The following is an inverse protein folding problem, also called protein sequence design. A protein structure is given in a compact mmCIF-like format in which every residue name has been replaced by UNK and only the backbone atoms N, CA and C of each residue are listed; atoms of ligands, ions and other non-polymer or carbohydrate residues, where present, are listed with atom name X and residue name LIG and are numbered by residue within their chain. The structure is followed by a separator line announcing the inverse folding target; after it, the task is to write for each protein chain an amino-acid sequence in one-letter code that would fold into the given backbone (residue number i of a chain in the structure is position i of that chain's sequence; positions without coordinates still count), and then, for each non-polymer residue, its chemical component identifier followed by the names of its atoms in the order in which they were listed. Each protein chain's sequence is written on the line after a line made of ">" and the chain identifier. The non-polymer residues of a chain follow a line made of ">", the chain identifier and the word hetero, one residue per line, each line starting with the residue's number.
data_IF_952588618315
#
_entry.id   IF_952588618315
#
_cell.length_a   1.000
_cell.length_b   1.000
_cell.length_c   1.000
_cell.angle_alpha   90.00
_cell.angle_beta   90.00
_cell.angle_gamma   90.00
#
_symmetry.space_group_name_H-M   'P 1'
#
loop_
_entity.id
_entity.type
_entity.pdbx_description
1 polymer ?
#
# COMPACT_ATOMS: atom_id res chain seq x y z
N UNK A 1 48.59 25.13 -18.85
CA UNK A 1 48.75 24.60 -19.59
C UNK A 1 47.79 23.14 -20.20
N UNK A 2 46.28 23.47 -20.12
CA UNK A 2 45.28 23.03 -20.54
C UNK A 2 44.21 23.41 -21.39
N UNK A 3 44.48 24.84 -21.66
CA UNK A 3 43.41 25.21 -22.96
C UNK A 3 44.00 24.48 -24.14
N UNK A 4 44.80 24.12 -24.70
CA UNK A 4 45.54 23.58 -25.56
C UNK A 4 44.91 21.99 -26.17
N UNK A 5 44.71 21.36 -24.93
CA UNK A 5 43.56 19.77 -25.27
C UNK A 5 42.21 19.99 -25.72
N UNK A 6 41.86 20.71 -25.00
CA UNK A 6 40.55 21.07 -25.61
C UNK A 6 40.16 21.84 -27.35
N UNK A 7 40.98 22.43 -27.71
CA UNK A 7 40.89 23.16 -29.14
C UNK A 7 41.33 21.91 -30.23
N UNK A 8 42.06 20.98 -29.52
CA UNK A 8 42.08 19.48 -30.52
C UNK A 8 40.89 18.74 -30.55
N UNK A 9 40.17 18.67 -29.58
CA UNK A 9 39.01 17.72 -29.32
C UNK A 9 37.81 18.19 -30.18
N UNK A 10 37.95 19.60 -30.21
CA UNK A 10 36.51 20.10 -31.05
C UNK A 10 37.24 20.04 -32.52
N UNK A 11 38.71 20.18 -32.90
CA UNK A 11 39.08 19.88 -34.50
C UNK A 11 38.60 18.75 -35.01
N UNK A 12 38.67 17.71 -33.67
CA UNK A 12 38.52 15.94 -34.25
C UNK A 12 36.75 15.65 -34.24
N UNK A 13 36.26 16.56 -33.54
CA UNK A 13 34.73 16.57 -33.90
C UNK A 13 34.20 17.08 -35.02
N UNK A 14 34.81 17.91 -35.24
CA UNK A 14 34.25 18.17 -36.57
C UNK A 14 34.88 17.73 -38.01
N UNK A 15 36.13 17.17 -37.83
CA UNK A 15 36.66 16.28 -38.79
C UNK A 15 36.13 15.02 -38.77
N UNK A 16 35.58 14.58 -37.77
CA UNK A 16 34.80 13.27 -37.93
C UNK A 16 33.36 13.88 -38.48
N UNK A 17 32.56 14.70 -38.05
CA UNK A 17 31.38 14.84 -38.19
C UNK A 17 31.31 15.12 -39.84
N UNK A 18 32.20 15.99 -40.77
CA UNK A 18 32.39 15.87 -41.99
C UNK A 18 32.65 14.97 -42.48
N UNK A 19 33.52 13.95 -42.00
CA UNK A 19 33.91 12.44 -42.49
C UNK A 19 32.89 11.72 -42.79
N UNK A 20 31.56 11.86 -41.65
CA UNK A 20 30.66 11.48 -41.39
C UNK A 20 29.65 11.89 -42.50
N UNK A 21 29.46 13.14 -42.83
CA UNK A 21 28.63 13.60 -44.09
C UNK A 21 28.73 13.57 -45.31
N UNK A 22 30.24 13.16 -45.97
CA UNK A 22 30.53 12.88 -46.59
C UNK A 22 30.12 10.99 -47.06
N UNK A 23 30.90 10.47 -45.69
CA UNK A 23 30.12 9.03 -45.78
C UNK A 23 28.91 8.76 -46.22
N UNK A 24 28.03 9.54 -45.56
CA UNK A 24 26.51 9.51 -45.99
C UNK A 24 25.91 9.72 -47.06
N UNK A 25 26.74 10.89 -47.98
CA UNK A 25 26.37 11.24 -48.95
C UNK A 25 26.69 10.48 -50.07
N UNK A 26 27.40 9.30 -50.19
CA UNK A 26 27.48 8.52 -51.16
C UNK A 26 26.01 7.52 -51.80
N UNK A 27 25.74 7.80 -52.62
CA UNK A 27 24.36 7.16 -53.73
C UNK A 27 23.94 5.70 -52.91
N UNK A 28 25.34 4.56 -53.06
CA UNK A 28 25.39 3.60 -53.02
C UNK A 28 24.52 3.11 -51.48
N UNK A 29 25.57 4.20 -50.52
CA UNK A 29 25.18 3.60 -49.07
C UNK A 29 23.97 4.52 -48.69
N UNK A 30 23.79 5.39 -49.21
CA UNK A 30 22.20 6.10 -48.80
C UNK A 30 21.15 5.01 -49.44
N UNK A 31 21.47 3.97 -50.51
CA UNK A 31 20.46 3.48 -50.93
C UNK A 31 20.43 2.04 -50.01
N UNK A 32 21.52 1.58 -49.64
CA UNK A 32 21.64 0.33 -48.50
C UNK A 32 21.09 0.80 -47.13
N UNK A 33 21.25 1.97 -46.89
CA UNK A 33 20.82 2.76 -45.68
C UNK A 33 19.22 2.75 -45.65
N UNK A 34 18.82 3.52 -46.40
CA UNK A 34 17.11 3.41 -46.83
C UNK A 34 16.79 1.98 -47.13
N UNK A 35 17.65 1.24 -47.80
CA UNK A 35 16.36 -0.53 -47.56
C UNK A 35 16.49 -0.75 -45.82
N UNK A 36 17.64 -0.69 -45.38
CA UNK A 36 17.80 -0.75 -43.93
C UNK A 36 16.62 -0.23 -42.69
N UNK A 37 16.59 1.25 -43.00
CA UNK A 37 15.68 1.63 -42.59
C UNK A 37 14.18 1.25 -42.97
N UNK A 38 13.70 0.95 -44.08
CA UNK A 38 12.55 0.57 -44.75
C UNK A 38 12.70 -1.22 -44.40
N UNK A 39 13.26 -1.86 -43.89
CA UNK A 39 13.46 -2.81 -43.26
C UNK A 39 12.77 -3.03 -41.80
N UNK A 40 13.87 -2.05 -41.16
CA UNK A 40 13.50 -1.65 -39.16
C UNK A 40 12.01 -0.88 -39.45
N UNK A 41 11.48 -0.14 -40.48
CA UNK A 41 10.07 -0.01 -40.41
C UNK A 41 9.30 -1.09 -40.82
N UNK A 42 9.01 -1.88 -41.52
CA UNK A 42 8.35 -3.01 -41.92
C UNK A 42 8.42 -3.70 -40.26
N UNK A 43 9.38 -4.10 -40.16
CA UNK A 43 9.45 -4.63 -38.50
C UNK A 43 8.91 -4.17 -37.84
N UNK A 44 8.89 -3.24 -37.18
CA UNK A 44 8.22 -2.60 -36.37
C UNK A 44 6.83 -2.36 -36.91
N UNK A 45 6.37 -2.15 -37.59
CA UNK A 45 4.86 -1.98 -38.25
C UNK A 45 4.32 -3.59 -37.75
N UNK A 46 5.10 -5.01 -38.26
CA UNK A 46 4.45 -5.83 -38.46
C UNK A 46 4.05 -6.15 -36.42
N UNK A 47 5.51 -5.93 -36.21
CA UNK A 47 5.13 -6.05 -34.37
C UNK A 47 4.35 -5.44 -34.00
N UNK A 48 3.73 -3.93 -33.94
CA UNK A 48 2.67 -3.08 -33.46
C UNK A 48 1.41 -3.88 -34.10
N UNK A 49 1.11 -4.43 -35.63
CA UNK A 49 -0.14 -4.64 -35.88
C UNK A 49 -0.30 -6.08 -35.08
N UNK A 50 0.56 -7.23 -34.82
CA UNK A 50 0.62 -8.03 -33.76
C UNK A 50 -0.30 -7.95 -32.47
N UNK A 51 0.43 -6.64 -31.59
CA UNK A 51 -0.38 -6.39 -30.21
C UNK A 51 -2.11 -5.95 -31.04
N UNK A 52 -1.87 -5.12 -32.03
CA UNK A 52 -3.56 -4.65 -31.89
C UNK A 52 -4.28 -5.98 -32.37
N UNK A 53 -3.94 -7.17 -33.04
CA UNK A 53 -4.57 -8.45 -33.10
C UNK A 53 -5.09 -9.09 -31.47
N UNK A 54 -3.97 -8.79 -30.67
CA UNK A 54 -4.32 -9.37 -29.39
C UNK A 54 -5.23 -8.29 -28.64
N UNK A 55 -5.41 -7.48 -28.70
CA UNK A 55 -6.24 -6.26 -28.23
C UNK A 55 -8.21 -6.82 -28.79
N UNK A 56 -7.68 -7.30 -29.82
CA UNK A 56 -9.41 -8.17 -29.90
C UNK A 56 -10.04 -9.31 -29.10
N UNK A 57 -8.66 -9.93 -29.04
CA UNK A 57 -9.01 -11.27 -28.48
C UNK A 57 -8.97 -11.16 -26.76
N UNK A 58 -9.06 -9.95 -25.99
CA UNK A 58 -9.67 -9.99 -25.41
C UNK A 58 -10.48 -10.91 -24.67
N UNK A 59 -10.22 -11.75 -23.79
CA UNK A 59 -11.01 -13.09 -23.22
C UNK A 59 -12.31 -12.18 -22.71
N UNK A 60 -13.23 -13.06 -22.56
CA UNK A 60 -14.15 -12.10 -22.01
C UNK A 60 -14.53 -12.17 -20.76
N UNK A 61 -14.65 -11.16 -19.86
CA UNK A 61 -15.12 -11.11 -18.73
C UNK A 61 -15.53 -12.52 -17.72
N UNK A 62 -13.96 -13.34 -17.24
CA UNK A 62 -15.01 -14.41 -16.97
C UNK A 62 -15.70 -14.34 -15.54
N UNK A 63 -17.26 -14.37 -15.79
CA UNK A 63 -18.41 -14.40 -15.13
C UNK A 63 -18.27 -15.13 -14.19
N UNK A 64 -18.11 -14.28 -12.70
CA UNK A 64 -18.22 -15.08 -11.95
C UNK A 64 -19.74 -15.61 -11.50
N UNK A 65 -20.07 -16.64 -11.59
CA UNK A 65 -21.28 -16.91 -10.67
C UNK A 65 -21.79 -16.21 -10.19
N UNK A 66 -23.16 -15.80 -9.80
CA UNK A 66 -23.45 -14.81 -8.60
C UNK A 66 -23.59 -15.82 -7.49
N UNK A 67 -22.35 -16.21 -6.59
CA UNK A 67 -22.78 -16.51 -5.53
C UNK A 67 -23.92 -16.27 -5.15
N UNK A 68 -25.72 -17.18 -5.02
CA UNK A 68 -26.96 -16.42 -4.09
C UNK A 68 -26.74 -16.47 -2.61
N UNK A 69 -26.33 -15.20 -2.20
CA UNK A 69 -25.97 -14.55 -1.13
C UNK A 69 -27.28 -15.01 -0.08
N UNK A 70 -26.85 -16.22 0.31
CA UNK A 70 -28.34 -16.95 1.45
C UNK A 70 -27.86 -15.89 2.57
N UNK A 71 -29.45 -15.11 2.17
CA UNK A 71 -29.27 -14.02 3.55
C UNK A 71 -30.17 -14.99 4.57
N UNK A 72 -29.59 -14.71 5.34
CA UNK A 72 -30.45 -15.56 6.65
C UNK A 72 -31.66 -14.63 6.75
N UNK A 73 -32.88 -15.43 7.53
CA UNK A 73 -33.88 -15.01 7.46
C UNK A 73 -34.16 -13.66 8.25
N UNK A 74 -34.73 -12.29 7.28
CA UNK A 74 -34.72 -11.28 8.34
C UNK A 74 -36.06 -11.49 9.27
N UNK A 75 -35.74 -11.32 10.36
CA UNK A 75 -36.56 -11.18 11.29
C UNK A 75 -37.21 -9.77 11.23
N UNK A 76 -38.36 -9.97 10.89
CA UNK A 76 -39.23 -9.48 10.81
C UNK A 76 -40.49 -9.57 12.06
N UNK A 77 -39.91 -8.25 12.60
CA UNK A 77 -40.32 -8.07 13.84
C UNK A 77 -41.81 -7.80 14.11
N UNK A 78 -43.21 -8.31 14.19
CA UNK A 78 -43.99 -8.21 14.96
C UNK A 78 -45.26 -9.68 14.90
N UNK A 79 -44.89 -10.17 16.27
CA UNK A 79 -46.23 -10.91 16.96
C UNK A 79 -45.84 -11.63 18.23
N UNK A 80 -46.42 -11.53 19.39
CA UNK A 80 -45.42 -12.02 20.50
C UNK A 80 -46.32 -13.24 20.62
N UNK A 81 -44.95 -14.14 20.85
CA UNK A 81 -45.36 -15.92 21.66
C UNK A 81 -45.98 -16.51 20.65
N UNK A 82 -45.23 -17.77 20.25
CA UNK A 82 -45.38 -18.88 19.84
C UNK A 82 -44.19 -19.66 20.28
N UNK A 83 -43.52 -20.24 21.20
CA UNK A 83 -42.31 -21.07 21.72
C UNK A 83 -42.39 -21.95 20.78
N UNK A 84 -42.16 -22.52 19.24
CA UNK A 84 -42.43 -23.76 19.08
C UNK A 84 -41.03 -24.34 19.10
N UNK A 85 -40.81 -25.22 19.91
CA UNK A 85 -39.97 -26.30 20.48
C UNK A 85 -39.39 -26.90 19.70
N UNK A 86 -38.87 -26.50 18.82
CA UNK A 86 -38.02 -28.04 17.55
C UNK A 86 -37.38 -28.42 18.12
N UNK A 87 -38.31 -29.73 18.37
CA UNK A 87 -37.69 -30.90 18.93
C UNK A 87 -36.77 -31.65 18.28
N UNK A 88 -35.23 -31.36 18.89
CA UNK A 88 -34.19 -32.41 18.04
C UNK A 88 -33.60 -33.39 18.62
N UNK A 89 -34.67 -33.83 19.62
CA UNK A 89 -34.29 -35.19 20.22
C UNK A 89 -34.15 -36.34 19.10
N UNK A 90 -35.13 -36.06 18.44
CA UNK A 90 -35.36 -37.16 16.54
C UNK A 90 -33.66 -37.27 16.47
N UNK A 91 -33.31 -35.96 16.32
CA UNK A 91 -31.90 -35.85 15.33
C UNK A 91 -30.60 -36.35 16.14
N UNK A 92 -30.79 -36.17 17.31
CA UNK A 92 -29.49 -36.69 18.36
C UNK A 92 -29.07 -38.34 18.40
N UNK A 93 -30.33 -39.16 18.34
CA UNK A 93 -30.66 -40.54 18.11
C UNK A 93 -29.96 -41.12 17.20
N UNK A 94 -29.56 -40.24 15.89
CA UNK A 94 -29.28 -40.76 14.34
C UNK A 94 -27.78 -41.28 14.02
N UNK A 95 -26.98 -41.05 15.28
CA UNK A 95 -25.99 -41.67 15.07
C UNK A 95 -25.23 -41.60 13.66
N UNK A 96 -25.51 -40.56 13.22
CA UNK A 96 -25.04 -39.93 12.16
C UNK A 96 -23.16 -40.15 12.08
N UNK A 97 -22.43 -40.22 12.91
CA UNK A 97 -21.40 -40.12 12.70
C UNK A 97 -20.69 -41.62 13.91
N UNK A 98 -21.45 -42.01 13.70
CA UNK A 98 -20.87 -43.60 14.74
C UNK A 98 -20.99 -43.50 15.88
N UNK A 99 -21.33 -44.75 16.86
CA UNK A 99 -21.54 -45.12 17.96
C UNK A 99 -20.00 -44.75 18.99
N UNK A 100 -19.88 -44.02 19.57
CA UNK A 100 -18.48 -44.64 20.15
C UNK A 100 -19.15 -45.05 21.64
N UNK A 101 -18.79 -46.10 21.57
CA UNK A 101 -18.71 -47.41 23.08
C UNK A 101 -17.94 -47.01 24.19
N UNK A 102 -18.84 -45.95 24.92
CA UNK A 102 -18.94 -45.32 26.19
C UNK A 102 -18.15 -46.28 27.05
N UNK A 103 -16.35 -45.99 27.51
CA UNK A 103 -16.45 -46.66 29.04
C UNK A 103 -15.34 -45.17 29.54
N UNK A 104 -16.01 -44.98 30.84
CA UNK A 104 -15.07 -43.95 31.61
C UNK A 104 -15.44 -42.50 31.56
N UNK A 105 -16.26 -41.72 32.78
CA UNK A 105 -16.36 -41.02 33.26
C UNK A 105 -16.65 -39.42 33.01
N UNK A 106 -18.26 -39.03 33.05
CA UNK A 106 -18.74 -38.47 34.47
C UNK A 106 -18.07 -36.87 33.89
N UNK A 107 -19.49 -35.54 33.87
CA UNK A 107 -19.30 -34.56 34.49
C UNK A 107 -18.64 -33.91 34.59
N UNK A 108 -18.91 -32.26 33.61
CA UNK A 108 -18.64 -31.00 33.65
C UNK A 108 -18.95 -30.72 32.30
N UNK A 109 -19.37 -29.99 32.02
CA UNK A 109 -19.28 -28.90 30.54
C UNK A 109 -18.14 -28.26 30.97
N UNK A 110 -16.64 -28.21 30.54
CA UNK A 110 -16.47 -26.70 29.42
C UNK A 110 -17.24 -26.32 28.09
N UNK A 111 -17.60 -24.91 28.15
CA UNK A 111 -17.93 -24.20 26.93
C UNK A 111 -16.78 -24.52 26.04
N UNK A 112 -17.14 -24.56 24.89
CA UNK A 112 -16.33 -24.63 23.94
C UNK A 112 -15.94 -23.54 23.44
N UNK A 113 -14.74 -22.78 24.65
CA UNK A 113 -13.87 -21.69 23.71
C UNK A 113 -13.37 -21.79 22.52
N UNK A 114 -13.83 -21.63 21.39
CA UNK A 114 -13.04 -21.77 20.26
C UNK A 114 -12.09 -20.54 20.32
N UNK A 115 -10.61 -21.74 21.19
CA UNK A 115 -9.47 -21.05 21.65
C UNK A 115 -8.59 -20.95 19.90
N UNK A 116 -8.64 -20.01 19.59
CA UNK A 116 -7.67 -19.76 18.33
C UNK A 116 -6.33 -20.39 18.73
N UNK A 117 -5.53 -21.70 17.45
CA UNK A 117 -4.67 -21.89 17.99
C UNK A 117 -3.40 -21.28 18.00
N UNK A 118 -3.96 -19.54 17.38
CA UNK A 118 -2.57 -18.90 17.65
C UNK A 118 -2.26 -17.85 18.95
N UNK A 119 -3.86 -17.73 19.43
CA UNK A 119 -3.65 -17.17 20.60
C UNK A 119 -2.85 -17.42 21.85
N UNK A 120 -2.00 -15.65 21.93
CA UNK A 120 -0.93 -16.65 23.35
C UNK A 120 0.34 -16.89 22.58
N UNK A 121 0.42 -17.29 21.53
CA UNK A 121 1.74 -18.10 21.27
C UNK A 121 2.84 -17.25 20.89
N UNK A 122 2.62 -15.45 21.31
CA UNK A 122 3.57 -14.28 21.23
C UNK A 122 3.52 -14.06 22.93
N UNK A 123 3.29 -14.55 23.65
CA UNK A 123 3.21 -14.79 25.62
C UNK A 123 4.50 -15.51 25.40
N UNK A 124 5.65 -14.34 26.16
CA UNK A 124 6.78 -15.02 25.84
C UNK A 124 8.00 -15.43 24.96
N UNK A 125 7.33 -15.27 23.93
CA UNK A 125 8.60 -15.25 22.94
C UNK A 125 9.59 -14.01 22.91
N UNK A 126 10.92 -14.51 22.75
CA UNK A 126 11.92 -13.96 22.67
C UNK A 126 12.30 -13.17 21.03
N UNK A 127 12.98 -11.47 21.26
CA UNK A 127 12.97 -10.88 19.97
C UNK A 127 14.13 -11.98 19.05
N UNK A 128 13.95 -12.06 17.85
CA UNK A 128 14.74 -13.42 17.15
C UNK A 128 15.98 -12.66 16.67
N UNK A 129 16.68 -13.18 16.73
CA UNK A 129 18.48 -12.91 16.39
C UNK A 129 18.66 -13.45 14.95
N UNK A 130 17.49 -13.99 13.80
CA UNK A 130 17.97 -14.46 12.98
C UNK A 130 18.20 -13.11 11.86
N UNK A 131 18.70 -13.33 10.93
CA UNK A 131 19.24 -11.57 10.20
C UNK A 131 17.88 -11.75 8.66
N UNK A 132 16.87 -11.56 9.38
CA UNK A 132 15.78 -11.41 8.97
C UNK A 132 15.07 -9.78 9.38
N UNK A 133 14.50 -8.90 7.94
CA UNK A 133 14.19 -7.31 8.11
C UNK A 133 12.80 -7.72 8.12
N UNK A 134 12.18 -7.44 9.11
CA UNK A 134 10.28 -7.07 8.72
C UNK A 134 10.29 -5.60 8.07
N UNK A 135 10.24 -5.45 7.10
CA UNK A 135 9.80 -3.74 6.33
C UNK A 135 8.62 -3.14 5.83
N UNK A 136 7.10 -3.98 6.49
CA UNK A 136 6.14 -4.07 6.40
C UNK A 136 5.22 -4.96 6.62
N UNK A 137 3.76 -4.54 7.03
CA UNK A 137 3.15 -5.41 7.34
C UNK A 137 1.68 -4.94 6.59
N UNK A 138 0.89 -5.81 5.30
CA UNK A 138 -0.03 -6.03 4.61
C UNK A 138 -0.99 -6.24 4.92
N UNK A 139 -2.31 -5.54 5.85
CA UNK A 139 -3.44 -5.76 6.37
C UNK A 139 -3.11 -7.09 7.63
N UNK A 140 -3.15 -6.55 9.06
CA UNK A 140 -3.47 -7.88 10.18
C UNK A 140 -4.67 -7.61 10.62
N UNK A 141 -5.41 -8.81 10.64
CA UNK A 141 -6.45 -8.69 11.84
C UNK A 141 -6.72 -9.79 13.06
N UNK A 142 -8.05 -9.11 13.41
CA UNK A 142 -7.33 -9.82 15.01
C UNK A 142 -7.32 -11.66 15.38
N UNK A 143 -7.36 -12.08 14.13
CA UNK A 143 -7.03 -13.49 14.14
C UNK A 143 -5.83 -13.82 13.59
N UNK A 144 -4.81 -12.89 13.69
CA UNK A 144 -3.34 -13.02 13.55
C UNK A 144 -3.20 -13.58 11.83
N UNK A 145 -3.72 -13.38 11.40
CA UNK A 145 -3.68 -13.65 9.74
C UNK A 145 -3.71 -12.20 9.15
N UNK A 146 -2.27 -12.07 7.68
CA UNK A 146 -1.91 -11.29 6.94
C UNK A 146 -1.02 -11.43 6.09
N UNK A 147 -0.35 -10.22 5.55
CA UNK A 147 0.48 -10.65 5.07
C UNK A 147 1.80 -9.85 5.29
N UNK A 148 3.07 -10.63 5.90
CA UNK A 148 4.25 -9.55 6.06
C UNK A 148 5.24 -9.35 4.65
N UNK A 149 5.96 -8.41 4.35
CA UNK A 149 7.11 -7.99 3.69
C UNK A 149 8.38 -7.81 4.47
N UNK A 150 9.21 -9.23 4.07
CA UNK A 150 10.56 -9.75 5.16
C UNK A 150 11.63 -9.33 4.12
N UNK A 151 12.72 -8.99 4.61
CA UNK A 151 13.83 -8.63 3.87
C UNK A 151 15.09 -10.16 4.16
N UNK A 152 15.41 -10.53 3.51
CA UNK A 152 16.47 -11.73 3.79
C UNK A 152 17.82 -11.13 2.40
N UNK A 153 18.89 -11.62 3.53
CA UNK A 153 20.03 -11.78 2.31
C UNK A 153 19.88 -10.30 0.82
N UNK A 154 19.32 -8.57 0.86
CA UNK A 154 18.97 -8.21 0.37
C UNK A 154 17.80 -8.47 -0.71
N UNK A 155 16.85 -9.51 -0.43
CA UNK A 155 16.02 -9.19 -1.00
C UNK A 155 14.89 -9.20 0.03
N UNK A 156 13.71 -8.50 -0.83
CA UNK A 156 12.57 -8.18 0.05
C UNK A 156 11.23 -9.40 -0.49
N UNK A 157 10.47 -10.29 0.19
CA UNK A 157 9.21 -10.66 -0.41
C UNK A 157 8.14 -10.99 0.17
N UNK A 158 7.23 -10.86 -0.23
CA UNK A 158 5.82 -10.82 0.60
C UNK A 158 5.65 -12.27 1.11
N UNK A 159 5.34 -12.51 2.50
CA UNK A 159 5.27 -14.03 3.08
C UNK A 159 3.71 -13.85 3.94
N UNK A 160 3.04 -14.99 4.04
CA UNK A 160 1.93 -15.22 4.58
C UNK A 160 1.93 -15.81 5.47
N UNK A 161 0.84 -16.27 6.73
CA UNK A 161 0.94 -17.40 7.42
C UNK A 161 1.12 -18.97 7.48
N UNK A 162 2.35 -19.23 7.37
CA UNK A 162 2.64 -20.79 7.55
C UNK A 162 3.92 -20.80 6.15
N UNK A 163 3.95 -19.67 5.58
CA UNK A 163 4.95 -19.78 4.79
C UNK A 163 6.31 -20.01 5.20
N UNK A 164 7.09 -20.14 4.64
CA UNK A 164 8.65 -20.73 5.10
C UNK A 164 9.64 -19.92 4.78
N UNK A 165 10.44 -19.00 5.61
CA UNK A 165 10.95 -17.86 5.91
C UNK A 165 12.84 -18.38 5.26
N UNK A 166 13.32 -17.19 4.74
CA UNK A 166 14.76 -17.33 4.00
C UNK A 166 15.74 -17.37 5.00
N UNK A 167 15.22 -18.29 6.03
CA UNK A 167 16.89 -18.02 7.02
C UNK A 167 17.15 -19.92 6.93
N UNK A 168 18.23 -20.10 7.96
CA UNK A 168 18.91 -21.10 8.11
C UNK A 168 18.37 -22.02 9.12
N UNK A 169 17.77 -23.53 8.61
CA UNK A 169 16.98 -23.84 9.41
C UNK A 169 15.37 -23.96 8.75
N UNK A 170 14.02 -24.74 9.45
CA UNK A 170 12.95 -24.43 9.37
C UNK A 170 12.09 -23.16 10.21
N UNK A 171 12.27 -22.09 9.44
CA UNK A 171 11.80 -21.01 10.08
C UNK A 171 10.30 -20.93 9.36
N UNK A 172 9.20 -21.00 9.77
CA UNK A 172 7.91 -20.35 9.60
C UNK A 172 7.53 -18.88 10.34
N UNK A 173 6.29 -18.27 9.42
CA UNK A 173 5.49 -17.49 9.74
C UNK A 173 4.22 -17.94 10.10
N UNK A 174 4.75 -17.92 12.30
CA UNK A 174 3.20 -18.45 12.38
C UNK A 174 2.26 -17.19 12.83
N UNK A 175 2.29 -15.76 13.27
CA UNK A 175 1.24 -15.07 13.13
C UNK A 175 1.82 -13.27 12.66
N UNK A 176 0.80 -13.18 12.31
CA UNK A 176 1.03 -11.43 12.29
C UNK A 176 0.53 -10.30 13.43
N UNK A 177 0.72 -9.97 13.63
CA UNK A 177 0.69 -9.03 14.65
C UNK A 177 0.88 -7.03 14.05
N UNK A 178 -0.30 -6.42 14.39
CA UNK A 178 0.21 -5.09 13.93
C UNK A 178 1.59 -4.57 13.92
N UNK A 179 2.94 -4.38 14.51
CA UNK A 179 3.79 -3.78 14.86
C UNK A 179 5.19 -5.29 14.62
N UNK A 180 4.78 -6.25 14.66
CA UNK A 180 5.41 -7.78 14.39
C UNK A 180 5.09 -8.81 14.02
N UNK A 181 5.92 -9.69 13.63
CA UNK A 181 5.29 -11.07 13.59
C UNK A 181 6.11 -12.41 14.46
N UNK A 182 5.10 -12.98 14.91
CA UNK A 182 5.44 -14.25 15.41
C UNK A 182 6.14 -15.04 14.36
N UNK A 183 7.54 -15.85 14.16
CA UNK A 183 7.71 -16.53 13.79
C UNK A 183 8.35 -17.77 14.34
N UNK A 184 8.20 -18.88 13.76
CA UNK A 184 8.56 -20.47 14.43
C UNK A 184 9.95 -20.84 13.80
N UNK A 185 10.93 -20.77 14.80
CA UNK A 185 12.13 -21.34 13.98
C UNK A 185 12.56 -22.75 14.91
N UNK A 186 11.78 -24.02 14.21
CA UNK A 186 12.12 -25.08 14.69
C UNK A 186 11.32 -25.56 15.87
N UNK A 187 10.15 -25.10 16.40
CA UNK A 187 9.62 -25.13 17.43
C UNK A 187 9.65 -23.97 18.58
N UNK A 188 10.29 -22.88 17.93
CA UNK A 188 10.25 -21.99 19.11
C UNK A 188 10.06 -20.54 18.49
N UNK A 189 8.69 -20.32 19.20
CA UNK A 189 8.55 -19.04 19.04
C UNK A 189 9.03 -17.58 19.13
N UNK A 190 9.56 -17.28 18.36
CA UNK A 190 10.56 -15.52 18.37
C UNK A 190 9.68 -14.41 17.75
N UNK A 191 9.78 -13.21 18.08
CA UNK A 191 9.38 -11.98 17.77
C UNK A 191 10.30 -11.54 16.74
N UNK A 192 9.47 -11.46 15.15
CA UNK A 192 10.52 -10.32 14.31
C UNK A 192 10.08 -8.39 14.15
N UNK A 193 10.36 -7.39 15.16
CA UNK A 193 9.20 -6.53 14.95
C UNK A 193 9.90 -5.46 13.60
N UNK A 194 8.52 -4.43 13.75
CA UNK A 194 8.82 -4.00 12.25
C UNK A 194 9.31 -2.73 13.02
N UNK A 195 10.52 -2.51 12.13
CA UNK A 195 11.45 -1.39 12.66
C UNK A 195 11.87 -1.65 14.19
N UNK A 196 12.91 -1.64 14.34
CA UNK A 196 13.59 -1.14 15.73
C UNK A 196 13.78 0.73 15.39
N UNK A 197 13.55 1.41 16.40
CA UNK A 197 13.88 2.72 16.74
C UNK A 197 15.61 3.05 17.44
N UNK A 198 16.36 1.80 16.94
CA UNK A 198 17.87 1.40 16.95
C UNK A 198 18.80 2.10 15.64
N UNK A 199 18.18 2.65 15.33
CA UNK A 199 19.11 3.87 14.39
C UNK A 199 19.45 5.21 15.47
N UNK A 200 19.16 5.39 16.71
CA UNK A 200 19.39 6.59 17.39
C UNK A 200 20.18 6.06 18.71
N UNK A 201 21.74 5.64 18.46
CA UNK A 201 22.18 5.42 19.68
C UNK A 201 22.43 6.71 20.39
N UNK A 202 22.15 7.16 21.37
CA UNK A 202 22.11 7.97 22.63
C UNK A 202 20.86 8.32 23.26
N UNK A 203 20.69 7.69 23.87
CA UNK A 203 19.31 8.50 25.06
C UNK A 203 19.64 7.46 26.08
N UNK A 204 20.37 7.99 27.27
CA UNK A 204 19.97 6.93 28.78
C UNK A 204 18.47 6.51 29.50
N UNK A 205 18.65 5.25 29.76
CA UNK A 205 17.21 5.64 30.59
C UNK A 205 16.93 5.50 32.29
N UNK A 206 15.72 5.83 31.92
CA UNK A 206 15.35 6.80 33.76
C UNK A 206 13.33 6.00 33.32
N UNK A 207 12.88 5.37 34.89
CA UNK A 207 11.98 4.46 34.63
C UNK A 207 10.57 4.82 34.64
N UNK A 208 9.98 3.73 35.30
CA UNK A 208 8.67 4.05 35.77
C UNK A 208 7.24 4.35 35.62
N UNK A 209 6.11 3.66 34.94
CA UNK A 209 4.70 3.53 34.92
C UNK A 209 4.00 4.47 35.99
N UNK A 210 2.86 4.85 35.76
CA UNK A 210 1.75 4.35 36.60
C UNK A 210 0.42 4.28 35.29
N UNK A 211 -0.24 3.10 35.67
CA UNK A 211 -1.42 2.09 35.14
C UNK A 211 -2.19 4.17 35.28
N UNK A 212 -3.17 3.91 34.27
CA UNK A 212 -4.53 4.19 34.38
C UNK A 212 -5.88 3.29 33.35
N UNK A 213 -6.56 2.74 34.53
CA UNK A 213 -7.61 2.11 33.92
C UNK A 213 -8.11 2.57 32.79
N UNK A 214 -8.83 2.10 31.56
CA UNK A 214 -9.66 2.34 31.03
C UNK A 214 -11.17 2.52 30.99
N UNK A 215 -11.56 3.21 31.29
CA UNK A 215 -13.60 3.18 31.73
C UNK A 215 -14.08 2.74 30.25
N UNK A 216 -14.87 1.92 29.99
CA UNK A 216 -15.68 1.81 28.87
C UNK A 216 -16.84 2.89 28.97
N UNK A 217 -17.16 2.98 27.83
CA UNK A 217 -18.13 4.04 27.45
C UNK A 217 -18.17 3.83 25.51
N UNK A 218 -18.77 2.46 25.01
CA UNK A 218 -20.06 2.85 24.28
C UNK A 218 -20.36 3.96 23.62
N UNK A 219 -20.04 3.78 21.87
CA UNK A 219 -21.41 4.14 20.93
C UNK A 219 -20.18 3.80 20.07
N UNK A 220 -20.97 2.80 18.77
CA UNK A 220 -21.48 3.35 18.11
C UNK A 220 -21.00 3.90 16.91
N UNK A 221 -20.36 4.54 15.42
CA UNK A 221 -21.34 3.41 14.48
C UNK A 221 -20.50 3.06 13.32
N UNK A 222 -20.73 1.85 12.56
CA UNK A 222 -20.23 1.53 11.77
C UNK A 222 -20.85 2.47 10.14
N UNK A 223 -20.35 3.47 9.81
CA UNK A 223 -20.53 3.61 8.61
C UNK A 223 -19.44 2.98 7.59
N UNK A 224 -20.29 2.16 6.67
CA UNK A 224 -19.95 1.83 5.30
C UNK A 224 -19.25 2.73 4.43
N UNK A 225 -18.18 3.01 3.49
CA UNK A 225 -17.89 3.93 2.94
C UNK A 225 -17.94 3.29 1.21
N UNK A 226 -18.89 3.85 0.46
CA UNK A 226 -19.67 3.45 -0.61
C UNK A 226 -18.52 4.38 -1.60
N UNK A 227 -17.88 3.58 -2.02
CA UNK A 227 -17.04 4.18 -3.10
C UNK A 227 -17.53 4.50 -4.19
N UNK A 228 -17.73 5.33 -4.40
CA UNK A 228 -18.54 6.17 -5.99
C UNK A 228 -17.30 6.16 -6.79
N UNK A 229 -17.51 5.12 -7.46
CA UNK A 229 -16.83 5.31 -8.97
C UNK A 229 -16.81 6.56 -9.67
N UNK A 230 -15.52 7.57 -9.99
CA UNK A 230 -16.04 8.49 -10.53
C UNK A 230 -14.88 8.25 -11.99
N UNK A 231 -14.94 8.75 -12.89
CA UNK A 231 -14.62 8.53 -14.44
C UNK A 231 -13.08 8.61 -14.38
N UNK A 232 -12.07 7.56 -14.42
CA UNK A 232 -10.79 7.85 -14.19
C UNK A 232 -9.64 8.60 -15.61
N UNK A 233 -10.71 8.71 -16.31
CA UNK A 233 -10.20 9.45 -17.90
C UNK A 233 -9.73 11.01 -17.91
N UNK A 234 -11.14 11.28 -17.50
CA UNK A 234 -10.39 12.93 -17.76
C UNK A 234 -10.23 13.74 -16.21
N UNK A 235 -9.77 12.73 -15.13
CA UNK A 235 -9.11 13.19 -14.05
C UNK A 235 -7.55 13.10 -14.27
N UNK A 236 -7.42 12.10 -15.38
CA UNK A 236 -5.62 11.88 -15.73
C UNK A 236 -5.12 13.28 -16.91
N UNK A 237 -6.05 13.46 -18.10
CA UNK A 237 -5.79 14.76 -18.71
C UNK A 237 -5.78 15.84 -18.19
N UNK A 238 -6.62 16.10 -17.14
CA UNK A 238 -6.47 17.48 -16.30
C UNK A 238 -5.16 17.65 -15.57
N UNK A 239 -4.34 16.65 -15.01
CA UNK A 239 -3.53 16.67 -14.27
C UNK A 239 -2.25 16.45 -15.35
N UNK A 240 -1.98 16.70 -16.07
CA UNK A 240 -1.04 16.43 -16.91
C UNK A 240 -0.60 17.93 -17.53
N UNK A 241 -1.72 18.76 -17.94
CA UNK A 241 -1.85 19.76 -18.22
C UNK A 241 -0.87 20.83 -17.26
N UNK A 242 -1.67 20.95 -15.96
CA UNK A 242 -0.76 21.60 -15.32
C UNK A 242 0.29 21.54 -14.12
N UNK A 243 1.04 20.02 -14.15
CA UNK A 243 2.29 19.78 -14.48
C UNK A 243 3.72 20.64 -15.44
N UNK A 244 2.76 21.06 -16.77
CA UNK A 244 3.48 21.93 -17.53
C UNK A 244 3.19 23.10 -16.64
N UNK A 245 2.62 23.26 -16.25
CA UNK A 245 2.35 24.93 -15.85
C UNK A 245 3.46 24.67 -14.57
N UNK A 246 3.34 23.85 -14.17
CA UNK A 246 3.87 23.49 -12.25
C UNK A 246 5.51 24.18 -12.70
N UNK A 247 6.08 23.60 -14.18
CA UNK A 247 7.31 23.99 -14.24
C UNK A 247 7.44 24.82 -14.66
N UNK A 248 6.40 25.62 -15.09
CA UNK A 248 7.19 27.47 -15.99
C UNK A 248 6.99 28.05 -15.10
N UNK A 249 5.87 28.37 -14.19
CA UNK A 249 5.97 29.28 -12.61
C UNK A 249 5.36 29.41 -12.16
N UNK A 250 6.39 28.56 -10.77
CA UNK A 250 6.30 28.20 -9.45
C UNK A 250 4.89 29.09 -8.18
N UNK A 251 5.24 30.60 -8.94
CA UNK A 251 3.95 31.32 -8.06
C UNK A 251 2.44 30.56 -8.51
N UNK A 252 2.38 30.10 -9.85
CA UNK A 252 1.03 29.95 -10.10
C UNK A 252 0.19 28.89 -9.08
N UNK A 253 1.20 27.96 -8.38
CA UNK A 253 0.76 27.11 -7.21
C UNK A 253 -0.03 27.48 -6.42
N UNK A 254 0.53 29.08 -5.90
CA UNK A 254 -0.18 30.18 -4.96
C UNK A 254 -1.44 30.30 -5.44
N UNK A 255 -1.58 30.43 -6.82
CA UNK A 255 -3.23 30.59 -7.36
C UNK A 255 -4.24 29.43 -6.89
N UNK A 256 -3.89 28.57 -6.65
CA UNK A 256 -4.50 27.19 -6.84
C UNK A 256 -5.28 26.42 -5.02
N UNK A 257 -4.31 26.55 -4.53
CA UNK A 257 -4.24 26.33 -3.67
C UNK A 257 -3.53 27.62 -1.75
N UNK A 258 -4.79 28.23 -1.56
CA UNK A 258 -4.10 29.01 -0.26
C UNK A 258 -3.66 27.86 0.94
N UNK A 259 -2.30 28.23 1.15
CA UNK A 259 -1.83 27.07 2.59
C UNK A 259 -1.09 28.06 3.47
N UNK A 260 -1.92 27.83 4.56
CA UNK A 260 -1.79 28.14 6.05
C UNK A 260 -1.05 27.16 7.15
N UNK A 261 -0.27 27.56 8.20
CA UNK A 261 0.37 26.70 8.81
C UNK A 261 -0.62 26.85 10.33
N UNK A 262 -0.69 25.61 10.61
CA UNK A 262 -1.55 25.61 12.05
C UNK A 262 -1.17 24.99 12.78
N UNK A 263 -0.68 25.64 14.12
CA UNK A 263 -0.02 24.88 15.38
C UNK A 263 -0.97 24.44 16.43
N UNK A 264 -0.03 23.49 16.59
CA UNK A 264 -1.09 22.74 17.94
C UNK A 264 0.02 22.72 18.91
N UNK A 265 -0.47 22.08 20.06
CA UNK A 265 0.43 22.43 21.72
C UNK A 265 1.75 22.30 21.55
N UNK A 266 2.51 21.39 20.62
CA UNK A 266 3.46 20.90 20.48
C UNK A 266 4.40 21.65 19.32
N UNK A 267 3.87 22.53 18.79
CA UNK A 267 4.12 23.31 17.65
C UNK A 267 3.67 23.28 16.26
N UNK A 268 4.31 22.96 15.23
CA UNK A 268 3.72 23.14 13.77
C UNK A 268 2.69 21.70 13.72
N UNK A 269 1.66 22.31 13.57
CA UNK A 269 0.60 20.22 13.93
C UNK A 269 0.52 20.05 11.97
N UNK A 270 0.40 21.12 10.97
CA UNK A 270 0.14 20.67 9.62
C UNK A 270 0.02 22.12 9.38
N UNK A 271 -0.40 22.01 7.97
CA UNK A 271 -0.97 23.16 7.16
C UNK A 271 -2.70 22.87 6.20
N UNK A 272 -3.47 24.01 6.23
CA UNK A 272 -4.58 24.21 6.35
C UNK A 272 -4.75 24.42 5.03
N UNK A 273 -5.39 23.97 3.75
CA UNK A 273 -5.56 24.46 2.69
C UNK A 273 -6.67 24.81 2.29
N UNK A 274 -7.23 25.87 1.36
CA UNK A 274 -8.20 26.74 1.02
C UNK A 274 -7.98 26.58 -0.39
N UNK A 275 -9.52 26.53 -1.35
CA UNK A 275 -9.38 26.50 -2.59
C UNK A 275 -8.82 27.80 -3.10
N UNK A 276 -8.01 28.18 -4.06
CA UNK A 276 -7.60 29.41 -4.77
C UNK A 276 -8.49 29.86 -5.94
N UNK A 277 -8.19 30.20 -6.50
CA UNK A 277 -9.01 30.33 -7.51
C UNK A 277 -9.91 30.00 -8.61
N UNK A 278 -9.53 28.15 -8.59
CA UNK A 278 -9.97 27.30 -9.16
C UNK A 278 -10.26 26.46 -8.31
N UNK A 279 -12.03 26.87 -8.15
CA UNK A 279 -12.59 26.09 -6.55
C UNK A 279 -12.68 24.43 -7.63
N UNK A 280 -13.27 24.67 -8.39
CA UNK A 280 -13.69 22.83 -9.13
C UNK A 280 -12.33 21.76 -9.15
N UNK A 281 -11.41 22.50 -9.39
CA UNK A 281 -9.63 21.44 -9.06
C UNK A 281 -9.53 20.97 -8.11
N UNK A 282 -9.63 21.86 -6.88
CA UNK A 282 -9.48 21.62 -5.61
C UNK A 282 -10.58 21.11 -5.31
N UNK A 283 -11.66 20.85 -5.18
CA UNK A 283 -12.71 20.04 -4.87
C UNK A 283 -12.67 18.67 -6.06
N UNK A 284 -12.21 18.56 -7.47
CA UNK A 284 -11.72 17.37 -7.82
C UNK A 284 -10.57 16.49 -7.53
N UNK A 285 -9.60 16.97 -6.85
CA UNK A 285 -9.10 16.42 -5.84
C UNK A 285 -9.12 15.58 -4.86
N UNK A 286 -10.59 16.28 -4.46
CA UNK A 286 -10.94 15.25 -3.36
C UNK A 286 -11.03 16.12 -1.76
N UNK A 287 -10.60 17.67 -2.09
CA UNK A 287 -10.04 18.45 -0.57
C UNK A 287 -11.06 18.91 -0.64
N UNK A 288 -11.22 19.55 0.79
CA UNK A 288 -12.40 20.37 1.53
C UNK A 288 -11.40 21.36 2.09
N UNK A 289 -12.57 22.70 1.80
CA UNK A 289 -11.84 23.80 2.50
C UNK A 289 -11.39 23.68 3.80
N UNK A 290 -10.53 24.07 4.40
CA UNK A 290 -10.34 23.91 5.51
C UNK A 290 -9.55 22.11 5.84
N UNK A 291 -9.61 21.52 5.44
CA UNK A 291 -8.78 20.68 5.41
C UNK A 291 -7.37 20.32 5.86
N UNK A 292 -6.81 20.13 7.06
CA UNK A 292 -5.35 20.36 7.48
C UNK A 292 -4.47 19.33 6.91
N UNK A 293 -3.67 19.42 5.98
CA UNK A 293 -2.82 17.91 5.75
C UNK A 293 -1.53 18.32 7.17
N UNK A 294 -1.36 16.68 7.37
CA UNK A 294 -0.61 16.45 8.38
C UNK A 294 0.44 15.71 7.87
N UNK A 295 0.36 14.93 6.98
CA UNK A 295 1.51 14.41 6.49
C UNK A 295 1.40 14.03 4.40
N UNK A 296 2.88 13.98 4.12
CA UNK A 296 2.37 13.58 2.55
C UNK A 296 3.38 12.51 2.02
N UNK A 297 2.91 11.16 1.57
CA UNK A 297 3.77 10.17 0.88
C UNK A 297 4.12 9.22 2.67
N UNK A 298 3.38 9.53 3.58
CA UNK A 298 3.69 8.92 5.00
C UNK A 298 5.07 10.14 5.51
N UNK A 299 5.51 11.17 5.20
CA UNK A 299 6.53 11.92 5.72
C UNK A 299 5.44 13.41 6.74
N UNK A 300 5.67 13.44 7.91
CA UNK A 300 5.11 13.86 8.87
C UNK A 300 5.53 15.90 8.04
N UNK A 301 4.37 16.63 8.14
CA UNK A 301 4.73 18.35 8.38
C UNK A 301 5.46 18.78 9.43
N UNK A 302 4.88 18.17 10.41
CA UNK A 302 5.14 18.98 11.88
C UNK A 302 6.44 18.69 11.82
N UNK A 303 7.43 18.11 11.35
CA UNK A 303 8.89 17.56 11.16
C UNK A 303 9.46 18.68 10.44
N UNK A 304 10.14 19.74 10.86
CA UNK A 304 11.33 20.30 9.80
C UNK A 304 11.80 19.78 9.19
N UNK A 305 12.24 18.28 9.23
CA UNK A 305 13.72 18.00 8.10
C UNK A 305 13.28 16.71 7.34
N UNK A 306 11.69 16.80 7.44
CA UNK A 306 10.74 16.43 6.32
C UNK A 306 11.25 16.92 5.46
N UNK A 307 11.37 18.32 5.39
CA UNK A 307 10.77 18.88 4.32
C UNK A 307 12.03 19.06 2.74
N UNK A 308 13.29 18.75 3.06
CA UNK A 308 13.71 18.67 2.20
C UNK A 308 13.62 17.53 1.83
N UNK A 309 13.54 16.09 2.26
CA UNK A 309 13.15 14.90 1.74
C UNK A 309 11.74 14.84 0.55
N UNK A 310 10.72 15.66 1.24
CA UNK A 310 9.65 16.02 0.82
C UNK A 310 9.59 16.58 -0.45
N UNK A 311 10.43 17.70 -0.59
CA UNK A 311 10.41 18.05 -2.18
C UNK A 311 11.29 17.26 -2.81
N UNK A 312 12.01 16.66 -2.63
CA UNK A 312 13.25 15.77 -3.98
C UNK A 312 11.28 14.74 -4.02
N UNK A 313 11.20 13.97 -3.39
CA UNK A 313 9.72 13.19 -3.61
C UNK A 313 9.19 13.66 -4.37
N UNK A 314 8.46 14.83 -4.43
CA UNK A 314 7.43 15.41 -5.51
C UNK A 314 7.99 15.85 -6.42
N UNK A 315 9.53 15.98 -6.86
CA UNK A 315 9.95 16.05 -8.38
C UNK A 315 10.20 15.11 -9.05
N UNK A 316 9.89 13.39 -8.16
CA UNK A 316 10.20 12.32 -8.76
C UNK A 316 8.76 11.42 -8.91
N UNK A 317 7.55 11.95 -7.99
CA UNK A 317 6.70 11.59 -7.99
C UNK A 317 5.42 11.29 -8.71
N UNK A 318 5.16 10.44 -9.36
CA UNK A 318 4.05 9.99 -10.09
C UNK A 318 2.27 10.15 -9.34
N UNK A 319 2.63 10.15 -8.33
CA UNK A 319 1.24 10.40 -7.52
C UNK A 319 1.49 10.69 -6.02
N UNK A 320 1.00 11.33 -5.30
CA UNK A 320 0.92 11.82 -3.84
C UNK A 320 -0.03 11.26 -2.90
N UNK A 321 0.09 10.40 -1.60
CA UNK A 321 -0.91 9.89 -0.99
C UNK A 321 -0.55 11.46 0.19
N UNK A 322 -1.93 11.91 0.84
CA UNK A 322 -2.28 12.99 1.48
C UNK A 322 -2.75 12.64 3.20
N UNK A 323 -2.34 12.48 4.16
CA UNK A 323 -3.19 12.50 5.42
C UNK A 323 -3.58 13.42 6.21
N UNK A 324 -5.05 13.73 5.89
CA UNK A 324 -5.43 15.12 6.14
C UNK A 324 -6.09 14.95 7.62
N UNK A 325 -6.83 15.98 7.90
CA UNK A 325 -7.83 16.03 9.49
C UNK A 325 -8.69 16.98 8.58
N UNK A 326 -9.85 16.23 8.65
CA UNK A 326 -10.90 17.10 7.65
C UNK A 326 -12.33 17.06 9.12
N UNK A 327 -12.92 17.87 9.73
CA UNK A 327 -13.64 18.54 10.68
C UNK A 327 -13.35 17.60 11.96
N UNK A 328 -11.64 17.46 11.91
CA UNK A 328 -11.46 16.53 13.21
C UNK A 328 -11.38 14.85 13.13
N UNK A 329 -11.63 14.74 12.14
CA UNK A 329 -11.45 13.06 11.73
C UNK A 329 -10.34 13.14 10.43
N UNK A 330 -9.32 12.35 10.86
CA UNK A 330 -8.18 11.56 10.17
C UNK A 330 -8.79 10.79 8.77
N UNK A 331 -8.37 11.06 7.47
CA UNK A 331 -8.50 10.86 6.11
C UNK A 331 -7.45 11.04 5.56
N UNK A 332 -7.01 9.70 4.64
CA UNK A 332 -6.14 9.39 3.17
C UNK A 332 -6.90 9.89 2.00
N UNK A 333 -5.89 11.11 1.12
CA UNK A 333 -6.17 11.20 0.06
C UNK A 333 -5.19 10.70 -0.96
N UNK A 334 -5.24 9.95 -2.00
CA UNK A 334 -4.68 9.19 -2.76
C UNK A 334 -4.52 10.51 -4.16
N UNK A 335 -3.72 10.83 -4.53
CA UNK A 335 -4.06 11.30 -6.24
C UNK A 335 -2.64 10.67 -7.04
N UNK A 336 -3.25 10.56 -8.24
CA UNK A 336 -1.87 10.44 -9.31
C UNK A 336 -1.99 11.49 -10.09
N UNK A 337 -0.31 11.84 -9.67
CA UNK A 337 0.49 13.13 -10.94
C UNK A 337 0.89 12.33 -12.21
N UNK A 338 0.85 11.27 -12.59
CA UNK A 338 1.34 10.81 -13.72
C UNK A 338 -0.11 10.48 -15.25
N UNK A 339 0.87 11.04 -16.31
CA UNK A 339 -0.02 11.18 -17.56
C UNK A 339 0.42 9.77 -17.93
#
# INVERSE_FOLDING_TARGET
>A
MTDWANLAASANLEQRSRAAIRWLADPERLARLQLGMIMLASLWVISSASSLLWSFYRAPAVTVSPTAIINPPEITSASPAELEVIDVSSIMGLNIFGSVDGSALSTTSPTSTVSNPREGIEDGAKETSLALVLTGIVSSTDDGLGSAMIEAKKRQALYSVGDALPANGKVTLAKILAKQVVIDNNGTYELLTLFDDNGIVGILPTPATPTVTPRAQTSSSRSAVQARQVDQGEANQLASGYRQQLYDDPQSLASLVSISAVQGDNGLRGYRITPGRDRGKFAALGFEPGDIVTAVNGYSLSDPSNTVRLYQLMREATGATFDIERGGSALTISVSLSN
#
